data_IF_900556680084
#
_entry.id   IF_900556680084
#
_cell.length_a   1.000
_cell.length_b   1.000
_cell.length_c   1.000
_cell.angle_alpha   90.00
_cell.angle_beta   90.00
_cell.angle_gamma   90.00
#
_symmetry.space_group_name_H-M   'P 1'
#
loop_
_entity.id
_entity.type
_entity.pdbx_description
1 polymer ?
#
# COMPACT_ATOMS: atom_id res chain seq x y z
N UNK A 1 -16.60 -18.21 -16.51
CA UNK A 1 -15.01 -18.10 -15.82
C UNK A 1 -14.28 -19.36 -15.67
N UNK A 2 -14.94 -20.50 -15.10
CA UNK A 2 -14.35 -21.70 -15.00
C UNK A 2 -12.88 -22.40 -15.99
N UNK A 3 -13.70 -22.03 -17.24
CA UNK A 3 -12.79 -22.39 -18.02
C UNK A 3 -11.19 -21.96 -18.15
N UNK A 4 -11.40 -20.56 -17.95
CA UNK A 4 -10.75 -19.32 -17.77
C UNK A 4 -9.67 -19.74 -16.35
N UNK A 5 -10.59 -19.63 -15.32
CA UNK A 5 -9.62 -19.75 -14.54
C UNK A 5 -8.95 -21.44 -14.32
N UNK A 6 -9.44 -22.78 -15.04
CA UNK A 6 -8.64 -23.84 -15.31
C UNK A 6 -7.50 -23.79 -15.65
N UNK A 7 -7.36 -23.07 -16.58
CA UNK A 7 -6.29 -22.70 -17.86
C UNK A 7 -5.32 -21.29 -16.87
N UNK A 8 -5.56 -20.39 -16.14
CA UNK A 8 -4.81 -19.16 -15.30
C UNK A 8 -4.19 -20.37 -14.06
N UNK A 9 -4.97 -21.66 -13.61
CA UNK A 9 -4.68 -22.12 -12.70
C UNK A 9 -2.97 -23.24 -12.93
N UNK A 10 -3.68 -23.84 -14.09
CA UNK A 10 -1.88 -24.86 -15.18
C UNK A 10 -1.57 -23.89 -15.46
N UNK A 11 -1.10 -22.82 -16.56
CA UNK A 11 -0.04 -21.98 -16.34
C UNK A 11 0.49 -21.36 -15.45
N UNK A 12 0.14 -21.26 -14.29
CA UNK A 12 1.10 -20.80 -12.74
C UNK A 12 1.68 -22.07 -12.26
N UNK A 13 0.85 -23.15 -12.40
CA UNK A 13 1.35 -24.27 -11.77
C UNK A 13 2.76 -24.99 -12.74
N UNK A 14 2.36 -24.66 -14.00
CA UNK A 14 3.54 -25.04 -14.60
C UNK A 14 4.84 -24.48 -14.78
N UNK A 15 4.46 -23.15 -14.70
CA UNK A 15 5.38 -21.92 -15.29
C UNK A 15 6.17 -21.24 -14.07
N UNK A 16 5.20 -20.91 -13.11
CA UNK A 16 6.24 -20.14 -11.84
C UNK A 16 7.62 -20.65 -11.67
N UNK A 17 7.95 -19.48 -11.20
CA UNK A 17 9.54 -19.23 -10.74
C UNK A 17 10.08 -20.04 -11.97
N UNK A 18 9.86 -20.43 -13.58
CA UNK A 18 10.92 -20.79 -14.49
C UNK A 18 11.10 -19.59 -15.23
N UNK A 19 12.72 -19.49 -15.23
CA UNK A 19 13.01 -18.09 -16.24
C UNK A 19 12.99 -18.34 -17.70
N UNK A 20 12.97 -17.59 -18.40
CA UNK A 20 12.78 -17.96 -19.76
C UNK A 20 13.96 -18.14 -20.54
N UNK A 21 14.09 -19.19 -21.70
CA UNK A 21 14.91 -19.77 -22.10
C UNK A 21 16.32 -18.89 -22.85
N UNK A 22 16.04 -17.93 -23.06
CA UNK A 22 16.99 -16.54 -23.61
C UNK A 22 17.45 -15.82 -22.66
N UNK A 23 16.20 -15.64 -21.72
CA UNK A 23 16.94 -14.66 -20.67
C UNK A 23 16.69 -15.05 -19.12
N UNK A 24 17.97 -15.56 -18.19
CA UNK A 24 18.32 -16.03 -17.33
C UNK A 24 17.35 -15.28 -16.19
N UNK A 25 17.05 -13.95 -16.19
CA UNK A 25 16.93 -13.42 -14.97
C UNK A 25 15.32 -12.93 -15.25
N UNK A 26 14.62 -13.17 -16.48
CA UNK A 26 13.18 -13.09 -16.68
C UNK A 26 12.42 -14.17 -16.72
N UNK A 27 11.58 -13.84 -15.42
CA UNK A 27 9.90 -14.90 -15.34
C UNK A 27 9.23 -14.88 -15.83
N UNK A 28 8.89 -14.85 -16.81
CA UNK A 28 7.59 -14.27 -17.80
C UNK A 28 6.17 -14.59 -17.03
N UNK A 29 5.88 -16.25 -16.45
CA UNK A 29 4.52 -16.25 -15.57
C UNK A 29 4.74 -15.49 -14.39
N UNK A 30 5.76 -15.46 -14.06
CA UNK A 30 5.46 -13.87 -12.78
C UNK A 30 5.22 -12.77 -13.03
N UNK A 31 5.74 -12.55 -14.71
CA UNK A 31 5.52 -11.19 -14.85
C UNK A 31 4.07 -10.98 -15.11
N UNK A 32 4.00 -11.60 -15.73
CA UNK A 32 2.28 -11.90 -16.17
C UNK A 32 1.46 -12.08 -15.20
N UNK A 33 1.33 -12.74 -14.26
CA UNK A 33 0.63 -12.85 -13.28
C UNK A 33 0.53 -11.36 -11.99
N UNK A 34 1.81 -11.17 -12.06
CA UNK A 34 1.91 -9.33 -11.58
C UNK A 34 1.39 -8.40 -11.93
N UNK A 35 1.49 -8.39 -13.83
CA UNK A 35 0.91 -6.79 -14.32
C UNK A 35 -0.38 -7.67 -14.36
N UNK A 36 -0.85 -8.73 -14.63
CA UNK A 36 -1.91 -8.70 -14.97
C UNK A 36 -3.44 -8.40 -13.18
N UNK A 37 -2.53 -8.99 -12.18
CA UNK A 37 -3.17 -8.56 -10.71
C UNK A 37 -3.37 -7.11 -10.36
N UNK A 38 -1.95 -6.50 -10.99
CA UNK A 38 -1.90 -5.08 -10.76
C UNK A 38 -3.29 -4.16 -11.50
N UNK A 39 -3.09 -4.63 -13.09
CA UNK A 39 -4.19 -3.73 -13.75
C UNK A 39 -5.83 -4.65 -13.30
N UNK A 40 -5.66 -5.52 -12.76
CA UNK A 40 -7.42 -6.15 -12.42
C UNK A 40 -7.67 -5.31 -11.24
N UNK A 41 -6.77 -4.95 -10.15
CA UNK A 41 -7.12 -3.97 -9.07
C UNK A 41 -7.07 -2.78 -9.26
N UNK A 42 -6.53 -2.29 -10.26
CA UNK A 42 -7.05 -1.01 -10.67
C UNK A 42 -8.30 -0.89 -11.48
N UNK A 43 -8.85 -1.32 -12.45
CA UNK A 43 -10.09 -1.39 -12.62
C UNK A 43 -10.95 -1.84 -11.91
N UNK A 44 -10.92 -2.69 -10.56
CA UNK A 44 -11.86 -3.33 -9.83
C UNK A 44 -12.16 -1.91 -8.43
N UNK A 45 -10.85 -1.36 -8.68
CA UNK A 45 -10.97 0.01 -7.41
C UNK A 45 -11.65 1.30 -8.24
N UNK A 46 -11.80 1.30 -9.42
CA UNK A 46 -12.12 2.78 -10.09
C UNK A 46 -14.26 2.36 -10.12
N UNK A 47 -14.36 1.29 -10.45
CA UNK A 47 -15.52 0.44 -11.02
C UNK A 47 -16.31 0.53 -9.50
N UNK A 48 -16.32 0.96 -8.50
CA UNK A 48 -16.76 0.62 -7.04
C UNK A 48 -18.03 -0.22 -6.89
N UNK A 49 -19.07 0.12 -7.57
CA UNK A 49 -20.02 -0.70 -7.50
C UNK A 49 -20.12 -2.40 -8.13
N UNK A 50 -19.37 -2.82 -8.79
CA UNK A 50 -19.86 -4.43 -9.21
C UNK A 50 -18.50 -4.97 -9.46
N UNK A 51 -17.54 -4.94 -8.08
CA UNK A 51 -16.06 -5.73 -8.13
C UNK A 51 -16.34 -6.33 -7.16
N UNK A 52 -17.14 -6.25 -5.94
CA UNK A 52 -16.51 -7.31 -4.55
C UNK A 52 -16.38 -8.70 -4.70
N UNK A 53 -17.42 -9.13 -5.30
CA UNK A 53 -17.57 -10.90 -5.66
C UNK A 53 -15.78 -11.20 -6.46
N UNK A 54 -16.18 -10.29 -7.41
CA UNK A 54 -15.22 -10.93 -8.28
C UNK A 54 -13.03 -10.77 -7.73
N UNK A 55 -13.32 -9.59 -7.31
CA UNK A 55 -12.04 -8.88 -6.29
C UNK A 55 -11.98 -10.82 -5.34
N UNK A 56 -12.90 -10.96 -4.64
CA UNK A 56 -13.09 -12.01 -3.54
C UNK A 56 -12.54 -13.30 -4.31
N UNK A 57 -13.53 -13.87 -5.94
CA UNK A 57 -13.00 -14.99 -6.64
C UNK A 57 -11.60 -15.05 -7.21
N UNK A 58 -11.12 -14.02 -7.63
CA UNK A 58 -9.80 -13.48 -7.65
C UNK A 58 -8.70 -13.81 -6.51
N UNK A 59 -9.01 -13.64 -5.38
CA UNK A 59 -8.54 -13.90 -4.41
C UNK A 59 -8.16 -15.19 -4.35
N UNK A 60 -9.25 -16.13 -4.00
CA UNK A 60 -9.79 -16.97 -3.44
C UNK A 60 -8.95 -18.23 -5.05
N UNK A 61 -8.84 -17.68 -6.49
CA UNK A 61 -8.12 -18.08 -7.65
C UNK A 61 -6.87 -18.34 -7.26
N UNK A 62 -6.07 -16.86 -7.16
CA UNK A 62 -5.12 -16.06 -6.61
C UNK A 62 -4.34 -17.50 -5.64
N UNK A 63 -5.25 -17.98 -4.38
CA UNK A 63 -4.71 -18.31 -3.18
C UNK A 63 -4.75 -19.84 -3.26
N UNK A 64 -5.50 -20.60 -4.55
CA UNK A 64 -5.34 -21.50 -4.82
C UNK A 64 -4.03 -22.34 -5.60
N UNK A 65 -3.24 -21.33 -5.91
CA UNK A 65 -1.96 -21.28 -6.83
C UNK A 65 -0.78 -20.71 -6.04
N UNK A 66 -0.74 -19.84 -5.77
CA UNK A 66 0.51 -18.87 -4.65
C UNK A 66 0.14 -19.06 -3.39
N UNK A 67 0.61 -19.11 -2.82
CA UNK A 67 1.04 -18.72 -1.49
C UNK A 67 1.40 -17.31 -1.16
N UNK A 68 0.54 -16.32 -0.19
CA UNK A 68 0.68 -14.92 0.03
C UNK A 68 2.32 -14.66 -0.69
N UNK A 69 3.09 -15.48 0.29
CA UNK A 69 4.82 -14.91 0.33
C UNK A 69 5.55 -15.14 -0.94
N UNK A 70 5.32 -16.05 -1.53
CA UNK A 70 5.40 -16.22 -3.16
C UNK A 70 5.40 -15.39 -4.31
N UNK A 71 4.06 -14.25 -4.04
CA UNK A 71 3.87 -13.08 -4.88
C UNK A 71 3.35 -12.38 -3.53
N UNK A 72 4.04 -11.28 -2.89
CA UNK A 72 3.68 -10.30 -1.81
C UNK A 72 2.63 -9.28 -2.75
N UNK A 73 2.94 -8.95 -3.66
CA UNK A 73 2.67 -7.41 -4.43
C UNK A 73 1.35 -7.79 -4.21
N UNK A 74 0.98 -8.74 -5.31
CA UNK A 74 -0.13 -9.19 -5.79
C UNK A 74 -1.62 -9.70 -4.59
N UNK A 75 -0.66 -10.17 -3.70
CA UNK A 75 -1.66 -10.59 -2.62
C UNK A 75 -2.03 -8.92 -2.16
N UNK A 76 -0.83 -8.27 -1.92
CA UNK A 76 -1.13 -7.04 -1.04
C UNK A 76 -2.17 -6.32 -1.71
N UNK A 77 -2.18 -6.15 -3.06
CA UNK A 77 -2.55 -5.03 -4.32
C UNK A 77 -4.30 -5.93 -4.25
N UNK A 78 -4.82 -7.19 -3.91
CA UNK A 78 -6.11 -7.96 -4.02
C UNK A 78 -6.47 -7.60 -2.46
N UNK A 79 -6.07 -7.89 -1.67
CA UNK A 79 -6.34 -7.34 -0.04
C UNK A 79 -6.73 -5.51 -0.12
N UNK A 80 -5.97 -4.73 -0.83
CA UNK A 80 -6.42 -3.26 -0.90
C UNK A 80 -7.86 -3.25 -1.30
N UNK A 81 -7.42 -3.53 -2.81
CA UNK A 81 -8.82 -4.14 -3.23
C UNK A 81 -10.07 -4.20 -2.87
N UNK A 82 -10.36 -4.93 -2.20
CA UNK A 82 -10.97 -5.95 -1.63
C UNK A 82 -11.57 -4.63 -0.09
N UNK A 83 -10.83 -4.52 0.51
CA UNK A 83 -11.01 -3.28 1.85
C UNK A 83 -11.65 -2.86 1.17
N UNK A 84 -11.10 -1.97 0.01
CA UNK A 84 -11.72 -0.74 -0.39
C UNK A 84 -13.17 -0.87 -1.14
N UNK A 85 -13.50 -1.68 -1.81
CA UNK A 85 -14.70 -2.36 -2.46
C UNK A 85 -15.72 -2.04 -1.39
N UNK A 86 -15.19 -3.13 0.02
CA UNK A 86 -15.97 -2.72 1.08
C UNK A 86 -16.21 -1.85 2.14
N UNK A 87 -15.95 -0.80 1.66
CA UNK A 87 -15.78 0.80 2.57
C UNK A 87 -16.44 1.46 1.27
N UNK A 88 -17.58 2.58 2.16
CA UNK A 88 -17.88 3.75 1.43
C UNK A 88 -17.41 4.72 1.75
N UNK A 89 -16.93 4.70 2.57
CA UNK A 89 -15.76 6.09 2.98
C UNK A 89 -14.66 5.66 2.92
N UNK A 90 -13.59 6.05 2.99
CA UNK A 90 -11.77 6.89 3.33
C UNK A 90 -12.05 6.09 4.72
N UNK A 91 -12.94 6.70 5.97
CA UNK A 91 -12.90 6.48 7.03
C UNK A 91 -12.36 5.09 6.80
N UNK A 92 -13.76 4.27 6.45
CA UNK A 92 -13.67 2.79 6.54
C UNK A 92 -12.72 1.76 6.24
N UNK A 93 -12.38 2.23 5.29
CA UNK A 93 -10.97 1.96 4.34
C UNK A 93 -9.54 1.68 5.33
N UNK A 94 -9.51 2.91 6.30
CA UNK A 94 -8.26 2.98 6.20
C UNK A 94 -8.02 2.31 8.29
N UNK A 95 -9.52 2.23 8.65
CA UNK A 95 -9.73 0.91 9.73
C UNK A 95 -9.37 -0.53 9.39
N UNK A 96 -9.77 -0.34 8.36
CA UNK A 96 -9.84 -1.85 7.62
C UNK A 96 -8.66 -2.27 7.47
N UNK A 97 -7.78 -1.43 6.69
CA UNK A 97 -6.37 -1.44 7.11
C UNK A 97 -5.62 -1.83 8.17
N UNK A 98 -5.78 -1.01 8.69
CA UNK A 98 -5.53 -1.13 10.04
C UNK A 98 -5.47 -2.15 10.61
N UNK A 99 -6.80 -2.83 10.83
CA UNK A 99 -6.91 -3.66 11.58
C UNK A 99 -6.53 -5.09 11.04
N UNK A 100 -5.20 -5.39 10.02
CA UNK A 100 -4.88 -6.25 8.67
C UNK A 100 -3.67 -6.06 9.19
N UNK A 101 -3.35 -4.93 9.27
CA UNK A 101 -1.80 -4.88 9.52
C UNK A 101 -0.92 -5.72 10.33
N UNK A 102 -1.56 -6.30 11.51
CA UNK A 102 -1.09 -7.46 12.87
C UNK A 102 -0.84 -8.38 11.26
N UNK A 103 -1.50 -9.05 11.28
CA UNK A 103 -1.89 -10.25 10.60
C UNK A 103 -0.85 -10.20 8.93
N UNK A 104 -0.69 -8.99 8.09
CA UNK A 104 -0.15 -8.89 7.19
C UNK A 104 1.27 -8.82 7.78
N UNK A 105 1.74 -8.32 8.82
CA UNK A 105 3.71 -8.07 9.68
C UNK A 105 3.42 -10.04 9.92
N UNK A 106 2.65 -10.60 10.26
CA UNK A 106 2.97 -11.81 10.64
C UNK A 106 3.21 -12.84 9.35
N UNK A 107 2.29 -11.83 8.06
CA UNK A 107 2.29 -13.17 7.15
C UNK A 107 4.06 -13.10 6.42
N UNK A 108 4.50 -11.71 6.41
CA UNK A 108 5.35 -11.41 5.50
C UNK A 108 6.73 -10.85 6.51
N UNK A 109 6.78 -10.66 7.57
CA UNK A 109 8.17 -10.41 8.05
C UNK A 109 8.76 -9.70 7.89
N UNK A 110 7.63 -8.78 6.98
CA UNK A 110 8.66 -7.06 5.94
C UNK A 110 7.77 -6.45 6.37
N UNK A 111 7.91 -5.28 7.14
CA UNK A 111 7.04 -3.88 6.80
C UNK A 111 7.11 -2.98 5.03
N UNK A 112 8.38 -2.56 5.19
CA UNK A 112 8.57 -1.01 4.11
C UNK A 112 8.16 -1.75 2.59
N UNK A 113 8.13 -2.69 2.57
CA UNK A 113 7.13 -3.45 0.79
C UNK A 113 5.82 -3.47 0.69
N UNK A 114 5.26 -3.52 2.18
CA UNK A 114 3.94 -3.24 2.48
C UNK A 114 3.18 -1.71 2.25
N UNK A 115 4.56 -0.82 2.69
CA UNK A 115 4.15 0.55 2.74
C UNK A 115 4.06 0.43 1.37
N UNK A 116 4.88 0.53 0.63
CA UNK A 116 4.87 1.15 -0.89
C UNK A 116 3.81 0.57 -1.80
N UNK A 117 3.08 -0.69 -1.71
CA UNK A 117 1.48 -1.38 -2.42
C UNK A 117 0.62 -0.32 -1.50
N UNK A 118 0.58 -0.37 -0.36
CA UNK A 118 -0.39 0.56 0.31
C UNK A 118 -0.48 1.70 -0.06
N UNK A 119 0.63 2.26 -0.24
CA UNK A 119 0.99 4.02 -0.72
C UNK A 119 0.27 4.12 -2.57
N UNK A 120 0.41 3.25 -3.49
CA UNK A 120 0.28 2.66 -4.35
C UNK A 120 -0.84 2.62 -4.76
N UNK A 121 -1.33 1.81 -3.97
CA UNK A 121 -3.49 1.67 -4.12
C UNK A 121 -4.18 2.91 -3.82
N UNK A 122 -3.74 3.39 -2.26
CA UNK A 122 -4.29 4.74 -2.02
C UNK A 122 -3.85 6.00 -2.69
N UNK A 123 -2.70 6.10 -3.14
CA UNK A 123 -2.49 7.41 -4.09
C UNK A 123 -2.75 7.47 -5.70
N UNK A 124 -2.89 6.01 -6.19
CA UNK A 124 -2.63 6.20 -7.28
C UNK A 124 -4.13 5.58 -7.87
N UNK A 125 -4.61 5.53 -6.65
CA UNK A 125 -6.78 4.55 -7.56
C UNK A 125 -7.38 5.16 -6.59
N UNK A 126 -7.36 5.31 -5.20
CA UNK A 126 -8.53 5.85 -4.56
C UNK A 126 -8.76 7.15 -4.14
N UNK A 127 -7.82 7.79 -4.82
CA UNK A 127 -7.54 9.18 -4.77
C UNK A 127 -7.57 9.70 -6.00
N UNK A 128 -6.85 8.90 -7.64
CA UNK A 128 -6.93 9.47 -8.47
C UNK A 128 -8.25 10.31 -9.18
N UNK A 129 -9.27 9.96 -8.38
CA UNK A 129 -10.48 10.38 -9.29
C UNK A 129 -10.53 12.05 -8.13
N UNK A 130 -9.39 12.20 -8.09
CA UNK A 130 -9.74 14.03 -7.16
C UNK A 130 -8.37 14.54 -7.30
N UNK A 131 -8.31 15.86 -7.31
CA UNK A 131 -7.84 16.86 -7.99
C UNK A 131 -6.36 16.91 -6.92
N UNK A 132 -5.52 17.73 -7.27
CA UNK A 132 -4.26 17.31 -6.38
C UNK A 132 -4.38 17.58 -4.96
N UNK A 133 -5.42 18.70 -4.43
CA UNK A 133 -5.86 18.83 -3.00
C UNK A 133 -6.85 18.00 -2.41
N UNK A 134 -7.38 17.88 -3.09
CA UNK A 134 -7.89 16.68 -2.45
C UNK A 134 -8.05 15.42 -2.40
N UNK A 135 -6.61 14.80 -3.21
CA UNK A 135 -5.89 13.98 -2.71
C UNK A 135 -4.72 13.89 -1.58
N UNK A 136 -4.49 14.90 -1.17
CA UNK A 136 -4.12 14.92 0.29
C UNK A 136 -4.89 15.11 1.24
N UNK A 137 -6.20 15.73 0.91
CA UNK A 137 -7.54 15.78 2.27
C UNK A 137 -7.71 14.01 2.14
N UNK A 138 -7.80 13.07 1.44
CA UNK A 138 -7.95 12.05 1.07
C UNK A 138 -7.13 10.91 1.93
N UNK A 139 -5.74 11.57 1.73
CA UNK A 139 -4.80 10.50 2.27
C UNK A 139 -4.34 10.82 4.33
N UNK A 140 -4.49 12.35 4.10
CA UNK A 140 -4.71 12.33 5.37
C UNK A 140 -6.14 11.88 6.39
N UNK A 141 -7.43 11.50 5.34
CA UNK A 141 -8.62 11.18 6.36
C UNK A 141 -7.88 9.84 6.39
N UNK A 142 -7.34 9.01 6.06
CA UNK A 142 -6.85 7.46 5.88
C UNK A 142 -6.01 7.73 7.06
N UNK A 143 -4.45 8.57 6.75
CA UNK A 143 -3.62 8.84 8.01
C UNK A 143 -4.27 8.63 9.66
N UNK A 144 -5.19 9.84 9.36
CA UNK A 144 -6.01 9.94 10.94
C UNK A 144 -6.10 8.01 11.28
N UNK A 145 -7.37 7.68 10.42
CA UNK A 145 -7.53 6.53 11.12
C UNK A 145 -6.66 5.40 10.81
N UNK A 146 -5.38 5.54 11.07
CA UNK A 146 -4.26 5.11 10.84
C UNK A 146 -3.91 4.59 12.28
N UNK A 147 -3.83 6.32 12.55
CA UNK A 147 -2.96 6.48 13.92
C UNK A 147 -3.63 6.08 15.28
N UNK A 148 -5.21 6.93 14.72
CA UNK A 148 -6.40 6.49 15.63
C UNK A 148 -6.94 4.78 16.52
N UNK A 149 -6.26 4.03 15.64
CA UNK A 149 -6.19 2.66 15.59
C UNK A 149 -5.52 1.96 16.87
N UNK A 150 -4.55 2.52 17.52
CA UNK A 150 -3.99 2.15 18.85
C UNK A 150 -2.66 1.00 18.40
N UNK A 151 -2.73 1.34 17.02
CA UNK A 151 -1.80 0.06 16.26
C UNK A 151 -0.40 0.36 15.96
N UNK A 152 0.68 -0.04 16.70
CA UNK A 152 2.39 0.26 16.48
C UNK A 152 2.64 0.34 14.82
N UNK A 153 2.21 -0.96 14.23
CA UNK A 153 2.05 -1.68 13.25
C UNK A 153 1.89 -0.05 11.88
N UNK A 154 0.14 -0.28 12.42
CA UNK A 154 0.10 1.08 11.60
C UNK A 154 0.35 2.65 11.84
N UNK A 155 0.65 3.03 12.78
CA UNK A 155 1.52 4.17 12.68
C UNK A 155 3.12 4.23 12.09
N UNK A 156 3.51 2.90 12.30
CA UNK A 156 4.76 2.93 11.06
C UNK A 156 4.58 3.06 9.49
N UNK A 157 3.59 2.57 9.46
CA UNK A 157 2.89 2.33 7.79
C UNK A 157 2.70 4.65 7.65
N UNK A 158 1.83 4.81 8.80
CA UNK A 158 1.86 6.61 8.60
C UNK A 158 3.11 7.25 8.13
N UNK A 159 3.80 7.03 9.54
CA UNK A 159 5.23 7.38 9.86
C UNK A 159 6.00 7.37 8.21
N UNK A 160 5.88 6.64 7.67
CA UNK A 160 6.33 6.68 6.13
C UNK A 160 5.46 7.42 5.27
N UNK A 161 3.78 7.15 5.21
CA UNK A 161 3.37 7.98 4.14
C UNK A 161 3.50 9.67 4.52
N UNK A 162 4.17 9.74 5.75
CA UNK A 162 3.81 11.60 6.36
C UNK A 162 5.51 11.88 5.69
N UNK A 163 6.48 11.04 6.01
CA UNK A 163 7.73 11.52 5.73
C UNK A 163 8.02 12.35 4.26
N UNK A 164 7.30 11.53 3.18
CA UNK A 164 6.98 11.51 1.85
C UNK A 164 6.80 12.80 1.63
N UNK A 165 5.85 13.44 2.65
CA UNK A 165 5.56 14.77 2.41
C UNK A 165 6.05 15.65 3.52
N UNK A 166 6.80 15.94 3.64
CA UNK A 166 7.70 16.32 5.04
C UNK A 166 7.67 17.42 4.51
N UNK A 167 7.79 17.97 3.40
CA UNK A 167 7.37 19.78 2.52
C UNK A 167 6.66 20.33 3.12
N UNK A 168 4.95 19.93 3.19
CA UNK A 168 4.01 20.65 3.11
C UNK A 168 3.73 21.01 4.63
N UNK A 169 3.22 22.39 4.33
CA UNK A 169 2.85 23.32 5.31
C UNK A 169 1.40 23.07 5.71
N UNK A 170 1.50 21.61 5.67
CA UNK A 170 -0.44 21.34 6.01
C UNK A 170 -0.60 21.38 8.00
N UNK A 171 -1.35 22.33 8.60
CA UNK A 171 -1.70 22.10 10.34
C UNK A 171 -1.76 20.70 10.25
N UNK A 172 -2.76 19.75 9.27
CA UNK A 172 -3.43 18.58 10.06
C UNK A 172 -1.81 17.31 9.74
N UNK A 173 -1.22 17.80 9.11
CA UNK A 173 0.14 17.22 8.77
C UNK A 173 1.25 17.20 9.86
N UNK A 174 1.39 18.74 10.01
CA UNK A 174 2.24 18.79 11.54
C UNK A 174 1.53 18.01 12.73
N UNK A 175 0.34 18.64 12.64
CA UNK A 175 -0.34 17.80 14.19
C UNK A 175 -0.18 15.97 13.89
N UNK A 176 -0.65 15.69 12.92
CA UNK A 176 0.01 13.84 12.95
C UNK A 176 1.61 13.74 13.13
N UNK A 177 2.60 14.60 12.94
CA UNK A 177 3.43 14.15 13.09
C UNK A 177 4.19 14.79 14.88
N UNK A 178 3.27 15.59 15.06
CA UNK A 178 3.28 15.67 16.75
C UNK A 178 2.71 14.69 17.57
N UNK A 179 1.49 14.01 17.06
CA UNK A 179 0.98 13.17 17.53
C UNK A 179 2.07 11.80 17.85
N UNK A 180 2.44 11.54 16.50
CA UNK A 180 3.33 10.39 16.39
C UNK A 180 4.60 10.49 16.89
N UNK A 181 5.04 11.64 16.98
CA UNK A 181 6.25 12.08 18.43
C UNK A 181 5.63 12.12 19.69
N UNK A 182 4.74 12.19 20.24
CA UNK A 182 4.05 11.97 21.52
C UNK A 182 3.96 10.54 21.66
N UNK A 183 3.82 9.55 20.58
CA UNK A 183 4.27 8.34 21.18
C UNK A 183 5.06 7.51 21.95
N UNK A 184 6.07 8.36 21.58
CA UNK A 184 7.47 8.07 22.53
C UNK A 184 8.07 6.57 22.18
N UNK A 185 7.72 6.12 21.06
CA UNK A 185 8.31 4.46 20.49
C UNK A 185 9.69 5.43 19.71
N UNK A 186 10.56 4.71 20.04
CA UNK A 186 11.68 4.78 19.40
C UNK A 186 12.40 4.78 18.01
N UNK A 187 12.03 3.79 17.15
CA UNK A 187 11.81 3.41 16.19
C UNK A 187 10.71 4.70 15.59
N UNK A 188 9.77 4.72 15.39
CA UNK A 188 8.54 6.02 15.09
C UNK A 188 9.48 7.06 15.02
N UNK A 189 9.85 7.61 16.10
CA UNK A 189 10.89 8.56 16.47
C UNK A 189 11.90 9.19 15.88
N UNK A 190 12.93 7.93 15.61
CA UNK A 190 14.19 7.22 14.69
C UNK A 190 13.94 7.58 13.23
N UNK A 191 12.29 7.33 12.45
CA UNK A 191 11.94 7.45 11.43
C UNK A 191 12.04 8.76 11.34
N UNK A 192 11.05 9.63 11.77
CA UNK A 192 10.66 10.78 11.72
C UNK A 192 11.91 11.93 11.76
N UNK A 193 12.97 11.46 12.99
CA UNK A 193 13.62 12.49 12.84
C UNK A 193 15.06 11.87 11.74
N UNK A 194 15.39 10.98 11.47
CA UNK A 194 16.09 10.32 9.91
C UNK A 194 15.49 11.62 9.05
N UNK A 195 14.34 11.48 8.58
CA UNK A 195 13.84 12.45 7.37
C UNK A 195 14.12 13.84 8.00
N UNK A 196 13.96 14.35 9.16
CA UNK A 196 14.39 15.91 9.21
C UNK A 196 15.66 15.55 8.93
N UNK A 197 16.64 14.99 9.17
CA UNK A 197 18.38 15.13 8.96
C UNK A 197 18.71 14.95 7.63
N UNK A 198 17.48 14.85 6.43
CA UNK A 198 18.11 14.40 4.86
C UNK A 198 17.51 15.96 4.58
N UNK A 199 16.86 16.78 5.36
CA UNK A 199 16.57 18.42 5.17
C UNK A 199 17.79 19.40 5.29
N UNK A 200 18.93 18.56 5.59
CA UNK A 200 20.09 19.47 5.70
C UNK A 200 21.47 19.21 4.80
N UNK A 201 21.34 19.93 3.70
CA UNK A 201 22.24 20.21 2.54
C UNK A 201 21.81 20.88 1.10
N UNK A 202 20.84 21.06 1.13
CA UNK A 202 19.90 21.68 -0.20
C UNK A 202 19.24 22.92 -0.02
N UNK A 203 18.91 23.11 1.07
CA UNK A 203 17.49 23.96 1.55
C UNK A 203 18.00 25.06 2.68
N UNK A 204 19.41 24.88 3.18
CA UNK A 204 19.92 25.99 3.71
C UNK A 204 20.89 27.10 2.99
N UNK A 205 19.87 27.85 2.28
CA UNK A 205 20.37 29.25 2.32
C UNK A 205 20.21 30.16 3.60
N UNK A 206 21.62 30.03 4.29
CA UNK A 206 21.73 30.78 5.71
C UNK A 206 21.93 32.13 4.87
N UNK A 207 20.25 32.60 5.45
CA UNK A 207 19.89 34.27 5.35
C UNK A 207 20.68 34.61 6.80
N UNK A 208 22.42 34.41 6.62
CA UNK A 208 23.21 35.45 7.82
C UNK A 208 23.47 36.70 6.97
N UNK A 209 22.88 37.53 8.12
CA UNK A 209 23.47 38.72 8.01
C UNK A 209 23.55 39.86 6.24
N UNK A 210 22.80 41.01 6.58
CA UNK A 210 22.99 42.24 7.06
C UNK A 210 21.90 42.76 7.46
#
# INVERSE_FOLDING_TARGET
>A
MEISSNVFKEKIKRGWGKCHQKKSDFYPINYAVSEFIKNFTITASQEKCYNTSRISEMMELFLSVLMPQKQPRSYLLLVCAQDWSMSTLLKQYGMKLSARMPNLIKTFSFMPNMIDIFKYHLLSKVASNWDTFHKLGSTLGVVYYLIHTSNVESCFMVTSLLVERMWCRNVKYCGFVEELLNMNHPDIESFLKKDKNQVSYHNTKFDIDY
#
